data_IF_824999048952
#
_entry.id   IF_824999048952
#
_cell.length_a   1.000
_cell.length_b   1.000
_cell.length_c   1.000
_cell.angle_alpha   90.00
_cell.angle_beta   90.00
_cell.angle_gamma   90.00
#
_symmetry.space_group_name_H-M   'P 1'
#
loop_
_entity.id
_entity.type
_entity.pdbx_description
1 polymer ?
#
# COMPACT_ATOMS: atom_id res chain seq x y z
N UNK A 1 -17.74 -6.58 1.99
CA UNK A 1 -16.71 -6.95 2.61
C UNK A 1 -15.80 -6.37 2.04
N UNK A 2 -14.60 -5.69 2.11
CA UNK A 2 -13.28 -4.99 1.45
C UNK A 2 -12.63 -5.97 0.88
N UNK A 3 -12.34 -5.67 -0.62
CA UNK A 3 -11.52 -6.49 -1.24
C UNK A 3 -10.30 -6.61 -0.94
N UNK A 4 -9.15 -7.28 -1.59
CA UNK A 4 -8.01 -7.64 -1.19
C UNK A 4 -7.18 -7.70 -2.29
N UNK A 5 -5.60 -7.39 -2.22
CA UNK A 5 -4.91 -7.53 -3.48
C UNK A 5 -5.12 -9.38 -3.87
N UNK A 6 -5.04 -9.25 -5.00
CA UNK A 6 -5.10 -11.36 -5.42
C UNK A 6 -3.73 -11.71 -5.35
N UNK A 7 -4.22 -12.98 -4.88
CA UNK A 7 -2.80 -13.40 -4.22
C UNK A 7 -1.44 -13.94 -4.64
N UNK A 8 -1.74 -14.25 -6.47
CA UNK A 8 -0.35 -13.55 -6.98
C UNK A 8 0.44 -12.52 -6.84
N UNK A 9 -0.31 -11.61 -6.15
CA UNK A 9 0.14 -10.42 -6.13
C UNK A 9 1.48 -10.52 -4.31
N UNK A 10 0.70 -11.07 -3.69
CA UNK A 10 1.35 -11.44 -2.16
C UNK A 10 2.38 -12.82 -2.31
N UNK A 11 1.74 -13.64 -2.63
CA UNK A 11 2.36 -15.03 -2.39
C UNK A 11 3.23 -14.98 -3.97
N UNK A 12 4.59 -14.86 -3.34
CA UNK A 12 6.18 -15.61 -4.23
C UNK A 12 6.13 -16.90 -4.06
N UNK A 13 6.29 -17.52 -5.12
CA UNK A 13 7.35 -18.93 -4.56
C UNK A 13 8.45 -18.95 -5.13
N UNK A 14 9.31 -19.45 -4.01
CA UNK A 14 10.97 -19.54 -4.24
C UNK A 14 11.38 -17.89 -4.06
N UNK A 15 11.07 -17.34 -5.06
CA UNK A 15 12.03 -15.74 -5.29
C UNK A 15 10.87 -15.09 -5.23
N UNK A 16 10.95 -13.82 -5.09
CA UNK A 16 10.38 -13.06 -5.12
C UNK A 16 10.51 -12.49 -6.73
N UNK A 17 9.14 -11.53 -7.55
CA UNK A 17 8.48 -12.25 -8.61
C UNK A 17 7.24 -10.69 -9.18
N UNK A 18 8.38 -10.44 -9.47
CA UNK A 18 7.13 -9.07 -10.15
C UNK A 18 6.63 -8.71 -11.38
N UNK A 19 6.61 -10.04 -12.26
CA UNK A 19 6.44 -9.90 -13.54
C UNK A 19 4.73 -9.74 -13.46
N UNK A 20 4.01 -10.19 -12.67
CA UNK A 20 2.41 -10.52 -12.59
C UNK A 20 1.93 -8.96 -11.99
N UNK A 21 2.80 -8.32 -11.43
CA UNK A 21 2.56 -7.34 -10.14
C UNK A 21 1.57 -6.09 -10.75
N UNK A 22 1.93 -6.14 -11.79
CA UNK A 22 1.74 -4.34 -12.52
C UNK A 22 -0.41 -5.05 -13.40
N UNK A 23 -0.32 -5.83 -13.32
CA UNK A 23 -1.70 -6.53 -14.51
C UNK A 23 -2.75 -6.82 -13.02
N UNK A 24 -1.71 -7.55 -11.63
CA UNK A 24 -2.39 -7.73 -10.29
C UNK A 24 -3.02 -5.91 -10.19
N UNK A 25 -2.21 -5.22 -9.71
CA UNK A 25 -2.64 -3.56 -9.36
C UNK A 25 -3.69 -3.20 -10.05
N UNK A 26 -3.38 -3.44 -11.38
CA UNK A 26 -4.44 -2.73 -12.25
C UNK A 26 -5.69 -3.50 -11.97
N UNK A 27 -5.89 -5.13 -12.26
CA UNK A 27 -7.10 -5.48 -11.64
C UNK A 27 -7.87 -5.19 -10.31
N UNK A 28 -7.04 -5.24 -9.64
CA UNK A 28 -7.35 -4.66 -7.61
C UNK A 28 -8.34 -3.50 -7.86
N UNK A 29 -7.72 -2.40 -8.79
CA UNK A 29 -7.90 -0.79 -8.56
C UNK A 29 -9.02 -0.92 -8.98
N UNK A 30 -8.97 -1.50 -10.01
CA UNK A 30 -10.98 -1.84 -10.95
C UNK A 30 -11.50 -2.34 -9.56
N UNK A 31 -11.43 -3.46 -9.54
CA UNK A 31 -12.16 -4.49 -8.50
C UNK A 31 -12.60 -3.43 -7.18
N UNK A 32 -11.77 -3.36 -6.72
CA UNK A 32 -12.11 -1.95 -4.87
C UNK A 32 -12.58 -1.02 -5.43
N UNK A 33 -12.61 -0.14 -6.85
CA UNK A 33 -13.22 0.87 -7.41
C UNK A 33 -14.57 0.60 -7.49
N UNK A 34 -14.59 -0.30 -8.17
CA UNK A 34 -16.29 -1.07 -8.53
C UNK A 34 -16.58 -1.00 -6.84
N UNK A 35 -16.25 -1.70 -5.95
CA UNK A 35 -16.56 -1.60 -4.55
C UNK A 35 -16.81 -0.42 -3.85
N UNK A 36 -15.98 0.50 -4.03
CA UNK A 36 -16.11 1.84 -3.69
C UNK A 36 -17.41 2.37 -4.14
N UNK A 37 -17.78 2.75 -5.01
CA UNK A 37 -19.07 2.97 -6.56
C UNK A 37 -20.05 2.03 -5.59
N UNK A 38 -19.91 1.51 -5.38
CA UNK A 38 -21.49 0.72 -4.94
C UNK A 38 -21.83 0.51 -3.42
N UNK A 39 -20.76 0.75 -2.67
CA UNK A 39 -20.66 1.50 -1.16
C UNK A 39 -21.44 3.27 -1.31
N UNK A 40 -21.25 4.02 -2.35
CA UNK A 40 -21.84 5.04 -2.63
C UNK A 40 -20.06 6.00 -1.95
N UNK A 41 -19.13 5.35 -2.15
CA UNK A 41 -18.09 6.14 -1.95
C UNK A 41 -17.62 6.73 -3.24
N UNK A 42 -17.34 7.99 -3.37
CA UNK A 42 -15.99 8.83 -4.43
C UNK A 42 -14.97 8.41 -3.90
N UNK A 43 -13.84 7.92 -3.86
CA UNK A 43 -12.50 7.45 -3.57
C UNK A 43 -11.64 6.90 -4.98
N UNK A 44 -10.67 7.61 -4.82
CA UNK A 44 -9.39 7.18 -5.85
C UNK A 44 -9.24 5.70 -5.84
N UNK A 45 -8.13 5.28 -6.71
CA UNK A 45 -8.16 4.16 -7.33
C UNK A 45 -7.17 3.64 -5.67
N UNK A 46 -6.84 2.35 -5.88
CA UNK A 46 -5.51 1.59 -4.35
C UNK A 46 -4.49 2.62 -4.16
N UNK A 47 -3.87 1.97 -5.95
CA UNK A 47 -2.18 2.15 -6.14
C UNK A 47 -2.36 4.70 -6.32
N UNK A 48 -3.11 5.08 -6.31
CA UNK A 48 -3.48 6.51 -6.26
C UNK A 48 -3.25 6.57 -4.67
N UNK A 49 -4.39 5.90 -3.96
CA UNK A 49 -4.17 6.52 -2.80
C UNK A 49 -2.84 6.04 -1.68
N UNK A 50 -2.40 4.80 -2.30
CA UNK A 50 -1.14 4.48 -1.82
C UNK A 50 -0.24 5.39 -2.31
N UNK A 51 -0.07 5.81 -3.50
CA UNK A 51 1.00 6.93 -3.64
C UNK A 51 0.95 8.32 -3.47
N UNK A 52 -0.18 8.58 -2.91
CA UNK A 52 -0.39 10.19 -2.09
C UNK A 52 -0.28 9.38 -0.61
N UNK A 53 -0.29 8.58 0.26
CA UNK A 53 0.39 8.65 1.24
C UNK A 53 1.59 8.42 1.53
N UNK A 54 2.62 7.57 0.66
CA UNK A 54 4.00 7.55 0.37
C UNK A 54 5.16 8.63 -0.21
N UNK A 55 4.15 9.78 -1.24
CA UNK A 55 5.23 10.40 -2.45
C UNK A 55 5.36 11.41 -1.79
N UNK A 56 5.42 11.88 -0.41
CA UNK A 56 5.94 13.26 0.27
C UNK A 56 6.33 12.80 1.73
N UNK A 57 7.45 13.11 2.38
CA UNK A 57 7.51 13.42 3.87
C UNK A 57 6.65 13.46 4.84
N UNK A 58 6.39 15.21 3.91
CA UNK A 58 5.01 15.49 4.92
C UNK A 58 3.51 14.18 4.73
N UNK A 59 3.66 13.44 4.28
CA UNK A 59 2.35 12.51 4.60
C UNK A 59 2.86 11.47 5.04
N UNK A 60 3.46 11.38 5.77
CA UNK A 60 4.17 10.51 6.67
C UNK A 60 3.80 10.56 8.63
N UNK A 61 3.06 12.19 8.31
CA UNK A 61 2.30 12.84 9.38
C UNK A 61 3.09 12.17 10.89
N UNK A 62 4.68 13.00 10.93
CA UNK A 62 5.29 12.72 11.75
C UNK A 62 6.07 10.99 12.22
N UNK A 63 5.65 10.16 11.22
CA UNK A 63 6.55 9.11 11.17
C UNK A 63 7.92 8.85 10.36
N UNK A 64 8.19 10.24 9.94
CA UNK A 64 9.84 10.12 9.56
C UNK A 64 10.83 10.80 10.71
N UNK A 65 10.13 10.81 11.88
CA UNK A 65 10.87 10.66 13.24
C UNK A 65 10.96 9.62 13.63
N UNK A 66 10.53 8.33 13.44
CA UNK A 66 10.18 6.91 14.12
C UNK A 66 11.49 6.71 14.11
N UNK A 67 12.72 6.71 13.35
CA UNK A 67 14.04 6.41 13.80
C UNK A 67 15.14 7.00 15.06
N UNK A 68 14.65 8.23 15.02
CA UNK A 68 14.81 9.37 16.24
C UNK A 68 14.34 8.66 17.36
N UNK A 69 12.72 8.56 17.59
CA UNK A 69 12.18 8.12 18.50
C UNK A 69 13.00 6.81 19.05
N UNK A 70 12.47 5.39 18.17
CA UNK A 70 13.81 4.34 18.42
C UNK A 70 14.84 4.82 18.96
N UNK A 71 16.06 5.36 18.71
CA UNK A 71 17.41 5.36 18.61
C UNK A 71 17.04 6.18 20.33
N UNK A 72 16.11 7.05 20.10
CA UNK A 72 16.01 7.97 22.12
C UNK A 72 15.42 6.60 22.89
N UNK A 73 15.06 5.57 22.71
CA UNK A 73 14.46 4.84 23.55
C UNK A 73 15.47 3.60 23.77
N UNK A 74 16.61 3.56 23.06
CA UNK A 74 17.59 2.69 23.31
C UNK A 74 17.76 1.69 22.08
N UNK A 75 17.20 1.78 21.21
CA UNK A 75 17.43 0.41 20.13
C UNK A 75 18.45 0.71 19.32
N UNK A 76 18.94 -0.19 19.67
CA UNK A 76 20.44 0.01 18.26
C UNK A 76 20.09 -0.33 17.32
N UNK A 77 19.29 0.77 16.21
CA UNK A 77 19.24 0.35 14.59
C UNK A 77 20.41 0.75 14.20
N UNK A 78 20.83 -0.51 13.23
CA UNK A 78 21.87 -0.26 12.69
C UNK A 78 22.02 -0.09 11.13
#
# INVERSE_FOLDING_TARGET
MKPRLPQPAVLHRETYGTAAEAAAIEAYDQNLGAFYRSEGLTAANWSEQVLTRLGRVAALHGREHLVDKLKKRGFGLR
#
